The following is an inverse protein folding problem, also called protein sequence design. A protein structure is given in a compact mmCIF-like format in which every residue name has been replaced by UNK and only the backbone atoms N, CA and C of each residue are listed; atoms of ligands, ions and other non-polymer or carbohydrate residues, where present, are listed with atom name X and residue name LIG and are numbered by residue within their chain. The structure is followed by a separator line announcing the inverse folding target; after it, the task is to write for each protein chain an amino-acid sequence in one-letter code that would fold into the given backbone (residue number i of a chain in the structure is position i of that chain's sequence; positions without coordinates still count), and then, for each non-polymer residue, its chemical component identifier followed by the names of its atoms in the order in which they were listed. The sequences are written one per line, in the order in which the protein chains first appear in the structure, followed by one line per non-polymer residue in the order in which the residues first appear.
data_IF_623080092963
#
_entry.id   IF_623080092963
#
_cell.length_a   1.000
_cell.length_b   1.000
_cell.length_c   1.000
_cell.angle_alpha   90.00
_cell.angle_beta   90.00
_cell.angle_gamma   90.00
#
_symmetry.space_group_name_H-M   'P 1'
#
loop_
_entity.id
_entity.type
_entity.pdbx_description
1 polymer ?
#
# COMPACT_ATOMS: atom_id res chain seq x y z
N UNK A 1 18.92 -41.29 -47.60
CA UNK A 1 18.88 -41.88 -45.99
C UNK A 1 19.56 -40.55 -45.02
N UNK A 2 19.79 -39.35 -45.25
CA UNK A 2 20.00 -38.10 -44.43
C UNK A 2 19.17 -37.27 -43.66
N UNK A 3 17.96 -37.31 -43.38
CA UNK A 3 17.14 -36.43 -42.96
C UNK A 3 17.33 -36.53 -41.19
N UNK A 4 17.51 -37.92 -40.66
CA UNK A 4 17.64 -38.36 -39.32
C UNK A 4 18.44 -37.41 -38.70
N UNK A 5 20.08 -37.18 -39.68
CA UNK A 5 21.53 -36.88 -39.27
C UNK A 5 21.24 -35.33 -38.73
N UNK A 6 20.16 -34.60 -39.86
CA UNK A 6 19.94 -33.00 -39.57
C UNK A 6 19.17 -32.70 -38.58
N UNK A 7 18.41 -33.43 -38.28
CA UNK A 7 17.01 -33.22 -37.15
C UNK A 7 18.08 -33.31 -35.96
N UNK A 8 18.78 -34.53 -35.40
CA UNK A 8 19.53 -34.42 -34.36
C UNK A 8 20.16 -33.41 -34.50
N UNK A 9 21.23 -32.64 -35.27
CA UNK A 9 21.67 -31.49 -34.78
C UNK A 9 21.34 -30.83 -34.78
N UNK A 10 19.91 -30.45 -35.70
CA UNK A 10 18.84 -29.01 -34.79
C UNK A 10 18.39 -29.25 -33.49
N UNK A 11 18.00 -30.53 -33.17
CA UNK A 11 17.60 -30.59 -31.74
C UNK A 11 18.26 -30.21 -30.33
N UNK A 12 19.81 -31.15 -31.10
CA UNK A 12 20.73 -30.77 -29.98
C UNK A 12 21.00 -29.31 -29.68
N UNK A 13 21.58 -28.60 -30.87
CA UNK A 13 21.43 -26.83 -31.26
C UNK A 13 20.38 -26.38 -30.30
N UNK A 14 19.09 -26.79 -30.17
CA UNK A 14 17.78 -25.92 -29.53
C UNK A 14 18.40 -26.12 -28.35
N UNK A 15 18.34 -27.89 -28.25
CA UNK A 15 18.93 -28.06 -26.84
C UNK A 15 19.48 -26.84 -25.64
N UNK A 16 21.23 -27.26 -26.28
CA UNK A 16 21.63 -26.13 -26.07
C UNK A 16 21.55 -24.71 -25.79
N UNK A 17 20.61 -24.24 -26.83
CA UNK A 17 20.45 -22.85 -26.93
C UNK A 17 19.42 -22.57 -25.52
N UNK A 18 18.55 -23.66 -25.40
CA UNK A 18 17.63 -23.60 -24.16
C UNK A 18 17.98 -24.01 -22.97
N UNK A 19 19.58 -24.47 -22.40
CA UNK A 19 19.75 -24.57 -21.33
C UNK A 19 21.11 -23.78 -21.08
N UNK A 20 21.44 -22.38 -22.08
CA UNK A 20 22.00 -21.26 -21.92
C UNK A 20 20.91 -20.01 -21.71
N UNK A 21 19.71 -20.30 -22.27
CA UNK A 21 19.22 -19.32 -21.68
C UNK A 21 18.84 -19.48 -20.34
N UNK A 22 18.22 -20.85 -19.92
CA UNK A 22 17.74 -21.13 -18.24
C UNK A 22 19.29 -20.36 -17.56
N UNK A 23 20.48 -21.41 -17.92
CA UNK A 23 21.24 -20.87 -17.08
C UNK A 23 21.69 -19.65 -17.00
N UNK A 24 21.71 -18.54 -18.02
CA UNK A 24 21.37 -16.91 -18.11
C UNK A 24 20.48 -16.62 -17.24
N UNK A 25 19.53 -16.71 -16.99
CA UNK A 25 18.29 -16.31 -16.79
C UNK A 25 18.01 -17.05 -15.21
N UNK A 26 19.15 -17.79 -14.23
CA UNK A 26 19.29 -18.56 -13.56
C UNK A 26 20.59 -17.49 -12.54
N UNK A 27 21.47 -16.96 -13.40
CA UNK A 27 22.48 -16.61 -12.99
C UNK A 27 22.36 -14.71 -13.02
N UNK A 28 21.26 -14.50 -14.04
CA UNK A 28 21.06 -13.23 -14.09
C UNK A 28 19.88 -12.44 -13.06
N UNK A 29 19.47 -13.76 -12.68
CA UNK A 29 18.33 -13.58 -11.49
C UNK A 29 19.44 -12.84 -10.41
N UNK A 30 19.15 -11.58 -9.91
CA UNK A 30 19.89 -10.59 -9.10
C UNK A 30 19.57 -11.39 -7.94
N UNK A 31 20.30 -11.71 -7.01
CA UNK A 31 20.28 -12.18 -5.76
C UNK A 31 19.66 -10.62 -5.34
N UNK A 32 17.86 -10.77 -4.05
CA UNK A 32 18.04 -9.59 -3.74
C UNK A 32 19.07 -9.12 -2.90
N UNK A 33 19.55 -8.17 -3.01
CA UNK A 33 20.95 -7.47 -2.17
C UNK A 33 19.98 -8.00 -0.57
N UNK A 34 20.48 -8.65 0.41
CA UNK A 34 20.23 -8.53 1.79
C UNK A 34 20.65 -6.97 1.90
N UNK A 35 19.13 -6.69 1.68
CA UNK A 35 18.52 -4.77 2.09
C UNK A 35 18.41 -5.36 3.62
N UNK A 36 18.83 -5.45 4.69
CA UNK A 36 18.70 -4.76 5.88
C UNK A 36 18.09 -3.67 6.37
N UNK A 37 16.65 -3.72 6.32
CA UNK A 37 16.25 -2.60 6.96
C UNK A 37 16.15 -2.14 8.75
N UNK A 38 16.58 -1.39 8.62
CA UNK A 38 17.28 -0.30 9.86
C UNK A 38 15.42 0.29 10.50
N UNK A 39 15.37 0.66 9.87
CA UNK A 39 14.08 1.50 10.33
C UNK A 39 13.03 0.59 10.87
N UNK A 40 12.66 0.81 12.50
CA UNK A 40 11.80 0.29 13.38
C UNK A 40 10.06 0.92 13.10
N UNK A 41 9.66 0.03 13.27
CA UNK A 41 7.84 0.31 12.98
C UNK A 41 7.67 1.81 13.49
N UNK A 42 7.97 2.45 15.09
CA UNK A 42 7.97 3.25 15.17
C UNK A 42 8.14 4.70 14.46
N UNK A 43 9.32 4.38 13.77
CA UNK A 43 10.12 5.43 12.89
C UNK A 43 9.52 5.75 11.50
N UNK A 44 8.82 4.48 11.19
CA UNK A 44 8.13 4.38 10.22
C UNK A 44 6.50 4.77 10.28
N UNK A 45 6.10 4.75 11.21
CA UNK A 45 4.63 5.53 11.98
C UNK A 45 4.76 6.77 11.97
N UNK A 46 5.88 7.35 12.63
CA UNK A 46 6.31 9.08 12.64
C UNK A 46 6.34 9.55 11.25
N UNK A 47 6.97 8.83 10.73
CA UNK A 47 7.03 9.18 8.81
C UNK A 47 6.07 9.82 8.25
N UNK A 48 5.25 8.42 8.62
CA UNK A 48 3.81 8.26 7.41
C UNK A 48 3.22 9.34 8.37
N UNK A 49 2.86 9.15 9.13
CA UNK A 49 2.05 10.42 10.37
C UNK A 49 2.72 11.84 9.63
N UNK A 50 3.84 12.48 9.73
CA UNK A 50 4.60 13.17 8.82
C UNK A 50 3.61 13.52 7.45
N UNK A 51 4.24 12.68 6.67
CA UNK A 51 3.98 12.67 5.39
C UNK A 51 2.22 12.76 4.71
N UNK A 52 1.26 12.29 5.45
CA UNK A 52 0.28 12.23 5.74
C UNK A 52 -0.92 13.03 6.03
N UNK A 53 -0.23 13.94 7.26
CA UNK A 53 -0.20 15.47 7.03
C UNK A 53 -0.31 16.62 6.05
N UNK A 54 0.63 16.16 5.63
CA UNK A 54 1.09 16.89 4.38
C UNK A 54 0.52 16.91 2.72
N UNK A 55 0.00 15.43 2.96
CA UNK A 55 -0.68 15.15 1.75
C UNK A 55 -2.31 15.33 2.11
N UNK A 56 -2.69 15.73 2.99
CA UNK A 56 -3.83 16.14 3.87
C UNK A 56 -4.54 17.39 3.00
N UNK A 57 -3.65 18.29 3.44
CA UNK A 57 -4.21 19.54 2.54
C UNK A 57 -4.70 19.36 0.92
N UNK A 58 -3.63 18.91 -0.26
CA UNK A 58 -4.06 18.65 -1.21
C UNK A 58 -5.40 17.87 -1.64
N UNK A 59 -5.22 16.56 -0.82
CA UNK A 59 -6.13 15.46 -0.76
C UNK A 59 -7.60 16.33 -0.73
N UNK A 60 -7.90 17.09 0.09
CA UNK A 60 -9.23 17.97 0.21
C UNK A 60 -8.79 18.53 -0.73
N UNK A 61 -8.35 19.50 -1.22
CA UNK A 61 -8.67 20.54 -1.96
C UNK A 61 -8.89 19.97 -3.31
N UNK A 62 -8.42 18.78 -3.79
CA UNK A 62 -8.69 18.02 -5.16
C UNK A 62 -9.73 17.10 -4.92
N UNK A 63 -9.97 16.47 -3.86
CA UNK A 63 -11.32 15.90 -3.62
C UNK A 63 -10.94 14.43 -3.97
N UNK A 64 -9.59 13.93 -3.83
CA UNK A 64 -8.88 12.72 -4.45
C UNK A 64 -8.66 11.97 -3.48
N UNK A 65 -8.08 10.89 -3.35
CA UNK A 65 -6.93 10.07 -2.71
C UNK A 65 -5.93 10.69 -3.40
N UNK A 66 -5.00 10.26 -1.67
CA UNK A 66 -3.66 10.24 -2.73
C UNK A 66 -2.49 9.45 -2.07
N UNK A 67 -1.83 8.99 -2.67
CA UNK A 67 -0.97 7.69 -2.22
C UNK A 67 0.45 7.47 -2.82
N UNK A 68 1.32 6.57 -1.68
CA UNK A 68 2.90 6.72 -1.81
C UNK A 68 3.00 5.59 -1.31
N UNK A 69 4.54 4.98 -1.61
CA UNK A 69 5.16 4.26 -0.90
C UNK A 69 6.29 4.41 0.19
N UNK A 70 5.95 4.27 1.64
CA UNK A 70 7.63 4.26 2.70
C UNK A 70 8.30 3.54 1.70
N UNK A 71 9.75 3.27 2.04
CA UNK A 71 10.63 2.71 1.84
C UNK A 71 12.28 3.83 2.52
N UNK A 72 12.32 2.59 2.98
CA UNK A 72 14.04 2.39 3.30
C UNK A 72 15.05 2.78 2.01
N UNK A 73 15.88 3.40 2.16
CA UNK A 73 17.17 3.76 1.14
C UNK A 73 17.78 3.08 1.10
N UNK A 74 18.89 2.97 0.39
CA UNK A 74 20.74 2.19 1.05
C UNK A 74 21.63 2.82 2.48
N UNK A 75 20.96 3.76 2.67
CA UNK A 75 21.65 4.60 3.45
C UNK A 75 21.04 4.46 5.15
N UNK A 76 19.84 4.10 5.14
CA UNK A 76 18.69 3.52 5.87
C UNK A 76 17.82 4.89 6.28
N UNK A 77 17.45 6.04 5.08
CA UNK A 77 16.92 7.03 5.24
C UNK A 77 15.54 6.44 5.14
N UNK A 78 14.50 7.31 5.39
CA UNK A 78 13.26 7.11 5.18
C UNK A 78 12.88 7.88 4.17
N UNK A 79 12.45 7.30 3.25
CA UNK A 79 11.58 8.88 1.74
C UNK A 79 9.81 8.02 1.65
N UNK A 80 9.27 8.79 0.45
CA UNK A 80 8.51 8.14 0.05
C UNK A 80 8.69 8.13 -1.97
N UNK A 81 7.68 6.94 -2.22
CA UNK A 81 7.73 7.63 -3.84
C UNK A 81 6.87 8.62 -4.14
N UNK A 82 6.76 8.91 -5.74
CA UNK A 82 6.12 9.89 -6.03
C UNK A 82 5.03 9.54 -5.54
N UNK A 83 4.19 10.66 -5.20
CA UNK A 83 2.88 10.76 -4.62
C UNK A 83 1.73 10.72 -6.12
N UNK A 84 0.76 9.50 -5.65
CA UNK A 84 -0.26 9.57 -7.11
C UNK A 84 -1.74 10.13 -6.76
N UNK A 85 -2.61 10.74 -7.55
CA UNK A 85 -3.22 11.09 -7.50
C UNK A 85 -4.29 9.79 -7.87
N UNK A 86 -5.27 9.53 -6.86
CA UNK A 86 -6.57 8.56 -7.64
C UNK A 86 -7.85 9.12 -8.03
N UNK A 87 -8.71 8.52 -7.56
CA UNK A 87 -9.93 9.44 -7.93
C UNK A 87 -10.66 9.37 -6.03
N UNK A 88 -12.30 9.82 -6.41
CA UNK A 88 -12.74 10.06 -4.51
C UNK A 88 -12.10 9.34 -3.49
N UNK A 89 -12.23 7.73 -4.20
CA UNK A 89 -12.44 6.57 -3.24
C UNK A 89 -11.42 5.41 -3.65
N UNK A 90 -10.47 5.71 -4.24
CA UNK A 90 -9.54 4.83 -4.54
C UNK A 90 -8.26 5.27 -5.38
N UNK A 91 -7.24 4.89 -4.90
CA UNK A 91 -5.72 4.87 -5.11
C UNK A 91 -5.14 3.80 -5.91
N UNK A 92 -4.71 3.93 -6.58
CA UNK A 92 -3.84 2.29 -7.16
C UNK A 92 -2.58 2.57 -7.45
N UNK A 93 -2.26 2.22 -6.11
CA UNK A 93 -0.34 1.83 -5.85
C UNK A 93 -0.03 0.56 -6.74
N UNK A 94 1.31 1.48 -7.86
CA UNK A 94 1.82 0.45 -8.35
C UNK A 94 2.62 -0.10 -7.67
N UNK A 95 3.03 -1.53 -8.24
CA UNK A 95 4.14 -2.34 -7.48
C UNK A 95 6.08 -1.45 -7.15
N UNK A 96 6.42 -1.78 -6.33
CA UNK A 96 7.09 -0.45 -6.09
C UNK A 96 8.58 -1.63 -6.05
N UNK A 97 9.57 -2.24 -7.06
CA UNK A 97 10.46 -2.51 -6.80
C UNK A 97 11.61 -1.94 -7.26
N UNK A 98 12.58 -1.25 -6.59
CA UNK A 98 13.81 -0.62 -7.11
C UNK A 98 15.02 -1.12 -6.52
N UNK A 99 15.92 -1.14 -7.04
CA UNK A 99 17.52 -1.77 -6.56
C UNK A 99 17.61 -0.55 -5.26
N UNK A 100 17.76 -1.05 -4.43
CA UNK A 100 18.84 -0.51 -3.39
C UNK A 100 17.47 0.45 -2.19
N UNK A 101 16.44 0.21 -2.75
CA UNK A 101 14.91 0.90 -1.71
C UNK A 101 14.70 -0.58 -1.29
N UNK A 102 13.73 -0.31 0.41
CA UNK A 102 13.19 -1.38 0.64
C UNK A 102 11.66 -1.06 0.86
N UNK A 103 11.04 -0.96 0.07
CA UNK A 103 9.35 -0.77 0.49
C UNK A 103 9.18 -1.29 1.87
N UNK A 104 8.30 -0.32 3.35
CA UNK A 104 8.12 -0.70 4.16
C UNK A 104 6.74 -0.74 4.80
N UNK A 105 5.88 0.44 4.12
CA UNK A 105 4.60 0.54 4.16
C UNK A 105 4.03 1.29 2.92
N UNK A 106 3.04 1.01 2.95
CA UNK A 106 1.73 1.69 1.93
C UNK A 106 1.56 3.03 2.65
N UNK A 107 1.07 4.41 2.07
CA UNK A 107 0.21 5.64 2.94
C UNK A 107 -0.83 5.48 1.94
N UNK A 108 -1.88 6.25 2.69
CA UNK A 108 -2.83 6.78 1.52
C UNK A 108 -3.67 7.82 2.28
N UNK A 109 -4.61 8.67 1.79
CA UNK A 109 -5.83 9.74 2.45
C UNK A 109 -6.82 9.17 1.72
N UNK A 110 -7.73 9.24 2.56
CA UNK A 110 -9.47 9.06 1.99
C UNK A 110 -10.12 9.95 1.39
N UNK A 111 -9.23 11.25 0.74
CA UNK A 111 -10.20 12.17 0.01
C UNK A 111 -10.65 12.83 0.89
N UNK A 112 -11.49 13.69 0.54
CA UNK A 112 -12.49 15.31 1.05
C UNK A 112 -13.20 14.25 1.72
N UNK A 113 -14.32 14.44 3.02
CA UNK A 113 -15.22 14.48 2.96
C UNK A 113 -16.47 14.60 2.66
N UNK A 114 -17.12 13.35 2.49
CA UNK A 114 -17.95 13.31 2.09
C UNK A 114 -19.43 11.80 2.57
N UNK A 115 -20.72 12.73 2.16
CA UNK A 115 -21.46 11.62 3.22
C UNK A 115 -22.24 10.51 3.26
N UNK A 116 -21.60 10.68 1.67
CA UNK A 116 -22.10 9.26 0.70
C UNK A 116 -20.64 8.20 0.80
N UNK A 117 -19.51 8.24 1.58
CA UNK A 117 -18.40 7.47 1.60
C UNK A 117 -18.48 6.92 2.83
N UNK A 118 -18.04 6.22 3.58
CA UNK A 118 -17.76 5.45 4.40
C UNK A 118 -15.86 5.88 4.94
N UNK A 119 -15.43 7.19 4.76
CA UNK A 119 -14.20 7.30 4.60
C UNK A 119 -13.38 7.17 6.10
N UNK A 120 -14.22 7.27 7.05
CA UNK A 120 -13.44 7.47 8.51
C UNK A 120 -12.85 5.89 8.89
N UNK A 121 -13.07 4.69 8.63
CA UNK A 121 -12.37 3.89 8.40
C UNK A 121 -12.03 3.40 7.40
N UNK A 122 -10.74 2.38 7.37
CA UNK A 122 -9.58 1.86 6.05
C UNK A 122 -10.66 0.97 5.39
N UNK A 123 -11.04 1.15 4.10
CA UNK A 123 -11.96 -0.25 3.55
C UNK A 123 -11.23 -1.59 3.85
N UNK A 124 -12.33 -2.39 3.27
CA UNK A 124 -11.78 -4.13 3.14
C UNK A 124 -10.92 -4.30 2.14
N UNK A 125 -10.79 -3.17 0.61
CA UNK A 125 -9.86 -3.31 0.02
C UNK A 125 -8.28 -3.03 0.22
N UNK A 126 -8.25 -2.09 0.89
CA UNK A 126 -7.04 -1.44 1.60
C UNK A 126 -6.68 -2.48 2.67
N UNK A 127 -6.94 -3.54 3.50
CA UNK A 127 -6.80 -4.03 3.93
C UNK A 127 -6.18 -5.09 3.43
N UNK A 128 -6.98 -5.61 2.61
CA UNK A 128 -7.05 -6.73 0.96
C UNK A 128 -5.61 -6.74 0.30
N UNK A 129 -5.31 -5.11 -0.22
CA UNK A 129 -4.04 -5.36 -0.75
C UNK A 129 -2.89 -4.71 0.28
N UNK A 130 -2.84 -4.27 1.26
CA UNK A 130 -2.06 -4.58 2.41
C UNK A 130 -1.35 -5.72 2.34
N UNK A 131 -2.39 -6.48 2.41
CA UNK A 131 -2.03 -8.16 3.03
C UNK A 131 -1.49 -8.64 1.74
N UNK A 132 -1.88 -8.34 0.82
CA UNK A 132 -1.42 -8.96 -0.39
C UNK A 132 0.22 -8.81 -1.17
N UNK A 133 0.54 -7.19 -0.60
CA UNK A 133 1.42 -6.96 -1.15
C UNK A 133 2.75 -7.13 0.54
N UNK A 134 2.48 -7.89 1.17
CA UNK A 134 2.77 -7.92 2.91
C UNK A 134 3.88 -6.82 2.61
N UNK A 135 2.77 -5.97 2.83
CA UNK A 135 3.39 -4.74 3.84
C UNK A 135 2.41 -4.34 4.46
N UNK A 136 2.75 -3.06 5.76
CA UNK A 136 2.27 -2.47 6.62
C UNK A 136 1.26 -1.18 5.57
N UNK A 137 0.46 -0.72 6.10
CA UNK A 137 -0.49 0.40 5.61
C UNK A 137 -0.66 1.69 6.15
N UNK A 138 -0.98 2.61 6.25
CA UNK A 138 -1.42 3.89 6.96
C UNK A 138 -1.93 4.52 6.21
N UNK A 139 -3.29 4.87 6.77
CA UNK A 139 -4.42 5.79 6.50
C UNK A 139 -5.19 6.45 7.11
N UNK A 140 -4.95 7.95 6.67
CA UNK A 140 -5.21 9.17 6.71
C UNK A 140 -6.30 9.64 6.02
N UNK A 141 -7.75 10.20 7.52
CA UNK A 141 -8.89 10.52 7.29
C UNK A 141 -9.45 11.76 7.38
N UNK A 142 -10.54 12.14 6.59
CA UNK A 142 -11.27 13.45 6.53
C UNK A 142 -11.04 13.84 7.97
N UNK A 143 -11.33 13.29 8.88
CA UNK A 143 -12.10 13.41 10.70
C UNK A 143 -10.08 13.65 11.08
N UNK A 144 -9.54 13.57 10.39
CA UNK A 144 -7.78 13.60 10.96
C UNK A 144 -8.00 12.40 11.69
N UNK A 145 -8.22 11.02 11.46
CA UNK A 145 -7.48 9.85 12.30
C UNK A 145 -6.68 9.47 11.92
N UNK A 146 -5.78 8.49 12.09
CA UNK A 146 -4.43 7.65 11.53
C UNK A 146 -4.94 6.02 12.42
N UNK A 147 -4.86 5.67 10.57
CA UNK A 147 -4.90 4.25 10.90
C UNK A 147 -3.93 3.48 10.60
N UNK A 148 -3.16 2.33 11.34
CA UNK A 148 -2.25 1.39 10.47
C UNK A 148 -3.19 -0.06 10.22
N UNK A 149 -3.05 -0.49 9.30
CA UNK A 149 -3.23 -1.79 8.53
C UNK A 149 -2.20 -2.47 9.42
N UNK A 150 -1.98 -3.65 10.01
CA UNK A 150 -1.30 -4.55 10.29
C UNK A 150 -1.31 -5.41 9.94
N UNK A 151 -0.44 -5.92 7.90
CA UNK A 151 -1.01 -6.92 7.37
C UNK A 151 -0.58 -8.60 7.94
N UNK A 152 0.26 -8.85 8.87
CA UNK A 152 0.61 -10.05 9.56
C UNK A 152 -1.08 -10.65 10.41
N UNK A 153 -1.17 -9.16 11.11
CA UNK A 153 -2.30 -9.78 11.68
C UNK A 153 -3.68 -9.65 10.96
N UNK A 154 -3.72 -9.04 10.06
CA UNK A 154 -5.06 -8.85 9.32
C UNK A 154 -5.88 -7.85 9.56
N UNK A 155 -5.47 -6.65 10.18
CA UNK A 155 -6.54 -6.03 11.02
C UNK A 155 -5.91 -4.56 11.01
N UNK A 156 -6.87 -3.77 10.99
CA UNK A 156 -6.75 -2.46 10.91
C UNK A 156 -6.65 -1.47 12.59
N UNK A 157 -5.98 -0.89 12.85
CA UNK A 157 -5.73 -0.24 14.33
C UNK A 157 -5.79 1.32 14.09
N UNK A 158 -6.55 1.90 15.25
CA UNK A 158 -6.15 2.86 14.99
C UNK A 158 -5.55 3.15 15.74
N UNK A 159 -4.46 4.59 15.10
CA UNK A 159 -2.95 5.27 15.76
C UNK A 159 -3.54 6.16 16.66
N UNK A 160 -4.53 7.41 16.16
CA UNK A 160 -4.49 8.02 17.19
C UNK A 160 -5.81 8.51 16.46
N UNK A 161 -6.50 9.27 17.15
CA UNK A 161 -8.37 9.38 17.34
C UNK A 161 -8.37 10.74 16.33
N UNK A 162 -9.56 10.80 16.07
CA UNK A 162 -10.39 12.25 15.03
C UNK A 162 -9.50 13.53 15.61
N UNK A 163 -9.21 14.30 14.89
CA UNK A 163 -8.13 15.59 14.99
C UNK A 163 -7.05 15.61 15.63
N UNK A 164 -6.48 14.65 15.56
CA UNK A 164 -4.96 14.07 15.42
C UNK A 164 -4.08 14.48 14.25
N UNK A 165 -4.94 14.40 13.34
CA UNK A 165 -4.49 14.98 11.78
C UNK A 165 -4.99 16.27 11.65
N UNK A 166 -4.63 16.87 10.44
CA UNK A 166 -5.44 18.15 9.89
C UNK A 166 -7.11 17.14 9.58
N UNK A 167 -7.97 17.73 9.92
CA UNK A 167 -9.17 17.61 9.36
C UNK A 167 -9.71 18.48 7.68
N UNK A 168 -10.53 17.76 7.23
CA UNK A 168 -11.49 18.20 6.13
C UNK A 168 -12.33 19.49 6.91
N UNK A 169 -12.52 20.94 6.55
CA UNK A 169 -13.39 21.98 6.96
C UNK A 169 -14.54 21.39 7.07
N UNK A 170 -14.49 20.43 5.78
CA UNK A 170 -16.51 20.04 5.48
C UNK A 170 -16.56 18.84 6.65
N UNK A 171 -15.70 18.45 7.25
CA UNK A 171 -16.00 17.18 8.13
C UNK A 171 -17.29 17.18 9.28
N UNK A 172 -18.13 16.44 9.42
CA UNK A 172 -19.60 16.50 10.15
C UNK A 172 -19.18 14.86 10.85
N UNK A 173 -18.91 15.19 12.39
CA UNK A 173 -18.80 13.96 12.91
C UNK A 173 -19.82 13.22 13.01
N UNK A 174 -20.01 12.09 12.88
CA UNK A 174 -21.27 11.27 12.72
C UNK A 174 -21.62 10.57 14.39
N UNK A 175 -22.32 10.94 14.64
CA UNK A 175 -23.06 10.47 16.15
C UNK A 175 -23.76 8.89 16.34
N UNK A 176 -24.07 8.67 14.94
CA UNK A 176 -24.58 7.22 14.58
C UNK A 176 -24.21 6.73 14.06
N UNK A 177 -22.59 6.78 13.81
CA UNK A 177 -21.51 5.83 13.49
C UNK A 177 -20.41 5.45 14.92
N UNK A 178 -20.27 4.50 15.30
CA UNK A 178 -19.59 3.74 15.88
C UNK A 178 -18.31 3.71 15.44
N UNK A 179 -17.03 4.32 16.11
CA UNK A 179 -15.78 4.04 15.18
C UNK A 179 -15.24 3.17 16.25
N UNK A 180 -14.96 1.80 16.26
CA UNK A 180 -14.12 1.00 16.52
C UNK A 180 -12.40 1.17 16.82
N UNK A 181 -11.10 0.86 17.67
CA UNK A 181 -10.22 1.60 17.61
C UNK A 181 -9.64 0.16 16.85
N UNK A 182 -10.35 -0.63 16.54
CA UNK A 182 -9.96 -1.91 15.45
C UNK A 182 -10.56 -2.68 15.07
N UNK A 183 -10.35 -2.99 13.66
CA UNK A 183 -10.93 -3.74 12.56
C UNK A 183 -10.52 -5.18 12.14
N UNK A 184 -11.25 -6.28 12.55
CA UNK A 184 -10.47 -7.66 11.55
C UNK A 184 -10.93 -7.66 10.31
N UNK A 185 -10.53 -8.39 9.67
CA UNK A 185 -10.75 -8.61 7.94
C UNK A 185 -12.55 -8.71 7.94
N UNK A 186 -13.15 -10.07 8.83
CA UNK A 186 -14.20 -9.86 9.01
C UNK A 186 -15.35 -8.48 9.55
N UNK A 187 -14.73 -7.90 10.21
CA UNK A 187 -14.98 -6.94 10.44
C UNK A 187 -15.43 -5.26 9.67
N UNK A 188 -14.78 -5.44 8.68
CA UNK A 188 -14.60 -4.57 7.32
C UNK A 188 -14.93 -5.43 6.41
N UNK A 189 -14.72 -6.36 6.80
CA UNK A 189 -16.11 -7.06 5.27
C UNK A 189 -17.75 -6.95 5.91
N UNK A 190 -18.19 -7.33 7.13
CA UNK A 190 -19.25 -6.84 7.82
C UNK A 190 -19.75 -5.07 7.89
N UNK A 191 -18.88 -4.16 7.28
CA UNK A 191 -19.35 -3.03 7.61
C UNK A 191 -19.15 -2.40 6.15
N UNK A 192 -18.16 -3.27 5.33
CA UNK A 192 -18.78 -3.05 3.67
C UNK A 192 -20.15 -3.50 3.09
N UNK A 193 -20.37 -4.15 3.68
CA UNK A 193 -21.90 -4.97 3.17
C UNK A 193 -23.15 -3.98 3.65
N UNK A 194 -22.89 -3.08 4.80
CA UNK A 194 -23.86 -2.27 5.43
C UNK A 194 -23.59 -0.81 4.99
N UNK A 195 -25.49 -0.15 4.97
CA UNK A 195 -24.92 1.11 3.98
C UNK A 195 -24.65 1.97 5.19
N UNK A 196 -24.37 2.98 4.02
CA UNK A 196 -23.47 4.34 4.72
C UNK A 196 -24.34 4.85 6.12
N UNK A 197 -23.74 5.44 7.23
CA UNK A 197 -24.77 5.89 8.11
C UNK A 197 -25.25 7.23 7.68
N UNK A 198 -26.36 7.52 7.72
CA UNK A 198 -26.63 8.99 7.04
C UNK A 198 -26.20 9.50 8.33
N UNK A 199 -25.56 10.67 8.80
CA UNK A 199 -25.20 11.40 9.92
C UNK A 199 -26.21 13.08 9.61
#
# INVERSE_FOLDING_TARGET
MFTGRYNTLIYTAIAILWVVIVVRAAFDRKQPEDFIVTATQSDVQAFAMTQLEAMQTRSFAEKVELCAIIYEDSKGDLDITDVIAGDEATCDLRYFDRPGMAPLASIHTHGAFDEGYDSEVPSLIDLEGDIADEIDGYVATPGGRLWRIDWQKARAQLVCPEGCLQQDTAYLACPNDAIATTYSLAQLTARNLRPVVNC
#
